data_IF_451708237968
#
_entry.id   IF_451708237968
#
_cell.length_a   1.000
_cell.length_b   1.000
_cell.length_c   1.000
_cell.angle_alpha   90.00
_cell.angle_beta   90.00
_cell.angle_gamma   90.00
#
_symmetry.space_group_name_H-M   'P 1'
#
loop_
_entity.id
_entity.type
_entity.pdbx_description
1 polymer ?
#
# COMPACT_ATOMS: atom_id res chain seq x y z
N UNK A 1 11.33 2.21 11.81
CA UNK A 1 11.53 1.50 10.58
C UNK A 1 12.41 2.33 9.37
N UNK A 2 13.75 2.17 8.74
CA UNK A 2 14.21 2.82 7.44
C UNK A 2 13.12 2.82 6.50
N UNK A 3 13.33 4.18 5.52
CA UNK A 3 12.02 3.90 4.70
C UNK A 3 12.47 3.12 3.58
N UNK A 4 14.00 2.65 3.35
CA UNK A 4 14.16 1.58 2.66
C UNK A 4 13.98 0.21 3.00
N UNK A 5 13.18 -0.14 4.08
CA UNK A 5 13.11 -1.35 4.63
C UNK A 5 11.57 -1.41 4.26
N UNK A 6 10.80 -0.36 4.94
CA UNK A 6 8.92 0.00 4.22
C UNK A 6 8.66 -0.24 2.86
N UNK A 7 9.76 0.55 1.72
CA UNK A 7 9.42 0.08 0.42
C UNK A 7 9.81 -1.19 0.01
N UNK A 8 10.97 -1.77 0.76
CA UNK A 8 11.24 -3.09 0.31
C UNK A 8 10.05 -3.96 0.50
N UNK A 9 9.27 -3.97 1.82
CA UNK A 9 8.52 -4.70 2.73
C UNK A 9 6.75 -4.77 1.01
N UNK A 10 6.54 -3.36 1.59
CA UNK A 10 5.72 -2.70 1.07
C UNK A 10 5.97 -3.74 -0.63
N UNK A 11 7.08 -2.99 -1.41
CA UNK A 11 7.03 -3.37 -2.43
C UNK A 11 6.86 -5.10 -3.26
N UNK A 12 7.18 -5.80 -2.13
CA UNK A 12 7.33 -7.34 -2.42
C UNK A 12 5.80 -7.46 -2.01
N UNK A 13 4.82 -7.50 -1.25
CA UNK A 13 3.95 -7.20 -0.49
C UNK A 13 3.09 -7.03 -1.91
N UNK A 14 2.78 -5.50 -2.33
CA UNK A 14 1.77 -5.34 -3.43
C UNK A 14 2.81 -6.38 -4.90
N UNK A 15 3.79 -6.47 -4.95
CA UNK A 15 4.01 -7.67 -6.30
C UNK A 15 3.11 -8.78 -5.86
N UNK A 16 2.75 -9.43 -4.49
CA UNK A 16 2.29 -10.25 -4.55
C UNK A 16 1.26 -10.50 -4.57
N UNK A 17 0.73 -9.39 -3.74
CA UNK A 17 -1.04 -9.03 -3.82
C UNK A 17 -1.70 -8.76 -5.51
N UNK A 18 -1.00 -8.33 -6.15
CA UNK A 18 -0.78 -8.09 -7.49
C UNK A 18 -1.12 -9.29 -8.51
N UNK A 19 -0.13 -10.38 -8.20
CA UNK A 19 0.07 -11.62 -8.99
C UNK A 19 -0.74 -12.18 -8.72
N UNK A 20 -1.79 -12.48 -6.98
CA UNK A 20 -2.62 -13.03 -6.56
C UNK A 20 -4.03 -13.22 -7.08
N UNK A 21 -4.43 -11.68 -7.48
CA UNK A 21 -5.47 -11.07 -8.31
C UNK A 21 -5.58 -11.46 -9.95
N UNK A 22 -4.58 -12.16 -9.73
CA UNK A 22 -4.68 -13.18 -11.81
C UNK A 22 -4.81 -14.46 -11.60
N UNK A 23 -4.49 -15.15 -10.84
CA UNK A 23 -4.61 -16.39 -10.19
C UNK A 23 -6.30 -16.74 -9.29
N UNK A 24 -6.76 -15.60 -8.87
CA UNK A 24 -8.00 -15.77 -7.44
C UNK A 24 -9.48 -15.63 -8.55
N UNK A 25 -9.72 -15.35 -9.47
CA UNK A 25 -10.47 -15.33 -10.20
C UNK A 25 -11.22 -16.21 -10.88
N UNK A 26 -12.42 -16.68 -10.84
CA UNK A 26 -13.27 -17.42 -11.16
C UNK A 26 -13.80 -16.71 -12.88
N UNK A 27 -13.30 -17.23 -13.98
CA UNK A 27 -13.98 -16.23 -14.69
C UNK A 27 -12.87 -14.66 -15.21
N UNK A 28 -13.15 -13.92 -16.56
CA UNK A 28 -12.56 -12.44 -16.25
C UNK A 28 -13.60 -11.87 -15.65
N UNK A 29 -12.97 -11.12 -14.57
CA UNK A 29 -13.28 -9.99 -14.13
C UNK A 29 -12.39 -9.07 -14.32
N UNK A 30 -12.75 -7.86 -15.13
CA UNK A 30 -11.88 -6.74 -15.34
C UNK A 30 -11.29 -5.72 -14.09
N UNK A 31 -12.25 -5.53 -13.33
CA UNK A 31 -11.77 -4.81 -12.06
C UNK A 31 -10.53 -5.29 -11.31
N UNK A 32 -10.79 -6.59 -10.95
CA UNK A 32 -9.83 -7.36 -10.25
C UNK A 32 -8.52 -7.63 -10.92
N UNK A 33 -8.50 -8.16 -12.34
CA UNK A 33 -6.84 -7.57 -13.01
C UNK A 33 -6.81 -6.39 -13.19
N UNK A 34 -7.59 -5.67 -13.11
CA UNK A 34 -7.03 -3.91 -13.18
C UNK A 34 -6.44 -3.59 -11.86
N UNK A 35 -7.03 -3.49 -10.30
CA UNK A 35 -6.50 -4.40 -9.13
C UNK A 35 -5.26 -4.63 -8.83
N UNK A 36 -5.15 -5.96 -9.86
CA UNK A 36 -4.08 -6.50 -10.00
C UNK A 36 -2.85 -5.74 -11.05
N UNK A 37 -2.95 -5.17 -11.73
CA UNK A 37 -1.80 -4.57 -12.28
C UNK A 37 -1.55 -3.21 -11.67
N UNK A 38 -2.63 -2.39 -10.99
CA UNK A 38 -2.50 -1.32 -10.49
C UNK A 38 -1.07 -1.76 -8.82
N UNK A 39 -1.39 -3.05 -8.61
CA UNK A 39 -0.40 -3.43 -7.40
C UNK A 39 0.62 -3.87 -7.64
N UNK A 40 0.49 -4.25 -9.43
CA UNK A 40 2.46 -4.60 -9.72
C UNK A 40 2.57 -3.74 -9.75
N UNK A 41 2.52 -2.71 -10.10
CA UNK A 41 3.02 -0.98 -11.20
C UNK A 41 3.24 -0.05 -9.32
N UNK A 42 2.50 -0.58 -8.37
CA UNK A 42 2.79 0.13 -6.85
C UNK A 42 4.14 -0.30 -6.43
N UNK A 43 4.31 -2.22 -6.36
CA UNK A 43 5.37 -3.04 -6.33
C UNK A 43 6.64 -2.66 -7.03
N UNK A 44 6.15 -2.50 -8.04
CA UNK A 44 7.77 -1.79 -8.68
C UNK A 44 7.94 -0.35 -8.41
N UNK A 45 7.18 0.87 -8.36
CA UNK A 45 7.39 1.66 -8.03
C UNK A 45 7.87 1.66 -6.59
N UNK A 46 7.73 1.17 -5.70
CA UNK A 46 8.17 0.96 -3.87
C UNK A 46 9.80 0.46 -4.18
N UNK A 47 9.90 -0.54 -4.89
CA UNK A 47 10.73 -1.42 -5.06
C UNK A 47 12.45 -0.59 -6.06
N UNK A 48 11.66 0.15 -7.00
CA UNK A 48 12.58 1.08 -7.43
C UNK A 48 13.06 2.37 -6.73
N UNK A 49 12.00 3.10 -6.40
CA UNK A 49 12.21 3.95 -5.27
C UNK A 49 13.02 4.52 -3.60
N UNK A 50 13.30 2.61 -3.59
CA UNK A 50 13.44 1.97 -2.52
C UNK A 50 15.49 2.83 -1.94
N UNK A 51 15.91 2.95 -2.68
CA UNK A 51 17.29 3.43 -3.22
C UNK A 51 17.50 4.88 -3.20
N UNK A 52 16.44 5.36 -3.39
CA UNK A 52 16.46 6.50 -3.81
C UNK A 52 16.90 7.59 -1.78
N UNK A 53 17.59 9.01 -2.30
CA UNK A 53 17.98 9.88 -1.42
C UNK A 53 16.56 10.71 -0.69
N UNK A 54 16.98 10.76 0.27
CA UNK A 54 15.90 11.85 1.19
C UNK A 54 15.49 12.61 0.13
N UNK A 55 14.41 12.71 -0.56
CA UNK A 55 14.39 13.63 -1.60
C UNK A 55 12.46 14.04 -1.88
N UNK A 56 12.11 15.12 -2.52
CA UNK A 56 10.79 15.34 -2.90
C UNK A 56 9.77 13.78 -3.35
N UNK A 57 10.48 13.59 -4.22
CA UNK A 57 10.12 12.12 -5.02
C UNK A 57 9.78 11.46 -3.81
N UNK A 58 10.68 11.26 -3.52
CA UNK A 58 10.90 9.68 -2.30
C UNK A 58 9.25 9.88 -1.61
N UNK A 59 9.06 11.22 -0.95
CA UNK A 59 7.59 11.80 0.22
C UNK A 59 6.28 11.70 -0.78
N UNK A 60 6.40 12.10 -2.21
CA UNK A 60 5.19 11.62 -2.98
C UNK A 60 5.51 10.24 -3.37
N UNK A 61 5.80 9.02 -3.60
CA UNK A 61 6.02 7.69 -3.44
C UNK A 61 5.54 7.28 -2.11
N UNK A 62 5.74 7.81 -1.01
CA UNK A 62 5.22 7.41 0.50
C UNK A 62 3.84 7.97 0.65
N UNK A 63 3.40 9.02 0.13
CA UNK A 63 1.93 9.54 -0.21
C UNK A 63 1.36 8.95 -0.96
N UNK A 64 1.50 8.45 -2.53
CA UNK A 64 0.70 7.45 -2.83
C UNK A 64 0.21 6.35 -2.06
N UNK A 65 1.58 5.57 -1.74
CA UNK A 65 1.67 4.19 -0.64
C UNK A 65 0.31 4.81 0.23
N UNK A 66 0.73 5.27 0.99
CA UNK A 66 -0.60 5.64 2.01
C UNK A 66 -2.04 5.85 1.37
N UNK A 67 -2.11 6.34 0.30
CA UNK A 67 -3.34 7.16 -0.19
C UNK A 67 -3.66 5.51 -1.05
N UNK A 68 -2.96 5.06 -1.40
CA UNK A 68 -3.60 3.41 -2.42
C UNK A 68 -4.00 2.19 -0.81
N UNK A 69 -3.05 2.30 -0.22
CA UNK A 69 -3.40 1.99 1.22
C UNK A 69 -4.72 1.80 1.77
N UNK A 70 -4.64 3.20 2.12
CA UNK A 70 -5.94 3.87 3.12
C UNK A 70 -7.27 3.55 2.35
N UNK A 71 -6.93 3.76 0.89
CA UNK A 71 -8.16 3.84 0.52
C UNK A 71 -9.19 2.60 0.10
N UNK A 72 -7.90 0.90 0.17
CA UNK A 72 -8.48 0.02 0.24
C UNK A 72 -8.85 -0.42 1.62
N UNK A 73 -8.03 0.08 2.61
CA UNK A 73 -8.46 0.44 3.83
C UNK A 73 -10.09 0.16 4.29
N UNK A 74 -10.61 1.68 3.63
CA UNK A 74 -11.74 2.19 3.49
C UNK A 74 -12.63 1.53 2.95
N UNK A 75 -12.30 0.97 1.67
CA UNK A 75 -13.67 0.12 0.66
C UNK A 75 -14.02 -1.13 1.92
N UNK A 76 -12.63 -2.07 2.28
CA UNK A 76 -12.77 -2.87 3.23
C UNK A 76 -13.86 -2.78 4.06
N UNK A 77 -13.67 -1.71 4.91
CA UNK A 77 -14.26 -1.59 6.21
C UNK A 77 -15.33 -1.30 5.89
N UNK A 78 -16.09 -0.34 5.14
CA UNK A 78 -17.19 -0.59 4.55
C UNK A 78 -18.17 -1.37 3.51
N UNK A 79 -17.43 -2.38 2.87
CA UNK A 79 -18.33 -4.04 2.56
C UNK A 79 -18.38 -4.72 3.95
N UNK A 80 -17.00 -4.72 4.79
CA UNK A 80 -17.45 -5.38 6.12
C UNK A 80 -18.84 -5.00 7.19
N UNK A 81 -18.76 -3.53 7.21
CA UNK A 81 -19.88 -2.34 7.67
C UNK A 81 -21.29 -3.15 7.02
N UNK A 82 -20.79 -2.98 5.58
CA UNK A 82 -22.70 -3.10 4.65
C UNK A 82 -23.21 -4.49 4.64
N UNK A 83 -22.38 -5.83 5.08
CA UNK A 83 -23.06 -7.03 5.04
C UNK A 83 -22.24 -7.84 3.77
N UNK A 84 -21.35 -7.05 3.51
CA UNK A 84 -20.95 -7.75 2.09
C UNK A 84 -20.03 -8.36 1.82
N UNK A 85 -18.83 -8.75 2.49
CA UNK A 85 -17.72 -9.37 3.19
C UNK A 85 -17.65 -10.43 4.19
N UNK A 86 -17.60 -10.07 5.32
CA UNK A 86 -18.07 -11.88 6.60
C UNK A 86 -19.51 -11.32 7.40
N UNK A 87 -20.22 -11.98 7.84
CA UNK A 87 -20.89 -12.12 8.78
C UNK A 87 -20.49 -12.41 10.23
N UNK A 88 -19.45 -11.71 10.68
CA UNK A 88 -18.43 -11.32 11.57
C UNK A 88 -17.60 -10.37 12.08
N UNK A 89 -17.30 -10.27 13.59
CA UNK A 89 -16.52 -9.82 13.60
C UNK A 89 -14.96 -9.46 13.08
N UNK A 90 -14.67 -10.69 12.86
CA UNK A 90 -13.46 -11.31 12.14
C UNK A 90 -13.35 -10.63 10.78
N UNK A 91 -14.64 -10.19 10.02
CA UNK A 91 -14.19 -9.13 8.44
C UNK A 91 -13.48 -7.89 8.58
N UNK A 92 -13.27 -7.15 9.88
CA UNK A 92 -12.46 -6.40 10.51
C UNK A 92 -11.42 -6.25 10.62
N UNK A 93 -10.28 -7.67 10.32
CA UNK A 93 -9.23 -8.10 10.66
C UNK A 93 -8.24 -7.62 8.98
N UNK A 94 -8.99 -8.01 8.04
CA UNK A 94 -8.20 -7.60 6.69
C UNK A 94 -8.13 -5.89 6.30
N UNK A 95 -9.48 -5.27 7.10
CA UNK A 95 -9.22 -3.56 6.60
C UNK A 95 -8.71 -3.24 7.40
N UNK A 96 -7.96 -3.53 8.77
CA UNK A 96 -7.57 -3.36 9.72
C UNK A 96 -5.71 -3.39 9.55
N UNK A 97 -5.85 -4.41 8.67
CA UNK A 97 -4.27 -5.07 8.24
C UNK A 97 -3.59 -3.63 7.10
N UNK A 98 -4.87 -3.26 6.24
CA UNK A 98 -4.48 -2.72 5.43
C UNK A 98 -4.08 -0.77 5.78
N UNK A 99 -5.09 -1.00 7.01
CA UNK A 99 -4.92 0.84 7.90
C UNK A 99 -3.47 1.10 8.23
N UNK A 100 -2.88 -0.39 8.83
CA UNK A 100 -1.65 -0.19 9.74
C UNK A 100 -0.59 0.04 8.30
N UNK A 101 -0.26 -0.67 7.30
CA UNK A 101 0.20 -0.38 6.07
C UNK A 101 0.35 0.72 5.86
N UNK A 102 -0.94 1.79 5.58
CA UNK A 102 -0.93 3.05 5.40
C UNK A 102 -0.20 3.78 6.73
N UNK A 103 -1.06 3.48 7.58
CA UNK A 103 0.00 4.29 8.72
C UNK A 103 1.23 4.28 8.75
N UNK A 104 1.91 3.02 8.42
CA UNK A 104 3.46 2.94 7.97
C UNK A 104 3.61 3.80 6.74
N UNK A 105 3.09 3.94 6.05
CA UNK A 105 4.02 4.67 4.52
C UNK A 105 3.46 5.99 5.03
N UNK A 106 2.62 6.53 5.98
CA UNK A 106 2.10 8.03 6.45
C UNK A 106 3.79 8.33 6.87
N UNK A 107 3.62 7.63 7.92
CA UNK A 107 5.17 7.79 9.65
C UNK A 107 6.47 7.69 8.61
N UNK A 108 6.52 6.80 7.40
CA UNK A 108 7.93 6.95 6.82
C UNK A 108 8.24 8.60 5.99
N UNK A 109 7.02 8.75 5.34
CA UNK A 109 6.95 9.89 4.43
C UNK A 109 7.59 11.29 5.14
N UNK A 110 6.99 11.24 6.75
CA UNK A 110 7.48 12.17 7.36
C UNK A 110 8.41 11.97 8.40
N UNK A 111 9.30 10.76 8.30
CA UNK A 111 11.01 10.75 9.00
C UNK A 111 11.79 10.76 7.41
N UNK A 112 10.97 10.79 6.15
CA UNK A 112 11.58 11.35 5.26
C UNK A 112 11.99 12.68 4.61
N UNK A 113 10.36 13.54 5.40
CA UNK A 113 10.67 15.01 5.04
C UNK A 113 11.08 15.73 6.43
N UNK A 114 11.12 15.13 7.46
CA UNK A 114 12.36 15.17 8.76
C UNK A 114 13.73 15.41 8.23
N UNK A 115 14.32 13.90 7.99
CA UNK A 115 15.32 13.97 7.41
C UNK A 115 15.97 15.02 6.27
N UNK A 116 15.14 15.09 4.73
CA UNK A 116 15.72 16.04 4.30
C UNK A 116 15.64 17.21 4.68
N UNK A 117 15.01 18.09 5.34
CA UNK A 117 14.97 19.19 5.90
C UNK A 117 16.32 19.28 6.93
N UNK A 118 16.46 18.43 7.65
CA UNK A 118 18.02 18.45 8.56
C UNK A 118 19.78 18.48 7.49
N UNK A 119 19.50 17.98 5.95
CA UNK A 119 20.75 17.85 5.68
C UNK A 119 20.79 19.05 4.51
N UNK A 120 19.57 20.09 4.74
CA UNK A 120 19.26 21.07 3.93
C UNK A 120 20.00 22.55 5.03
N UNK A 121 19.94 22.41 6.04
CA UNK A 121 20.57 23.31 7.27
C UNK A 121 21.53 22.60 7.57
#
# INVERSE_FOLDING_TARGET
>A
MTPKRMLTIAGVWYLLEGATAFFTGIGFDFMSYGFGILCLSLGILFLAARDELASKLRIVVFAIGFLATLGVSLIAYYAQWSGRFMDSALGYVFPTIWLIVAVGFFIAGRDNTATRIRRLN
#
